data_IF_493619565651
#
_entry.id   IF_493619565651
#
_cell.length_a   1.000
_cell.length_b   1.000
_cell.length_c   1.000
_cell.angle_alpha   90.00
_cell.angle_beta   90.00
_cell.angle_gamma   90.00
#
_symmetry.space_group_name_H-M   'P 1'
#
loop_
_entity.id
_entity.type
_entity.pdbx_description
1 polymer ?
#
# COMPACT_ATOMS: atom_id res chain seq x y z
N UNK A 1 -12.59 11.41 0.41
CA UNK A 1 -12.79 10.53 1.01
C UNK A 1 -13.62 9.58 -0.05
N UNK A 2 -13.12 8.17 -0.19
CA UNK A 2 -13.54 7.24 -0.73
C UNK A 2 -14.06 6.01 0.52
N UNK A 3 -15.32 5.79 0.16
CA UNK A 3 -15.71 4.09 0.84
C UNK A 3 -16.66 2.95 0.02
N UNK A 4 -15.56 2.04 -0.38
CA UNK A 4 -15.80 0.85 -0.99
C UNK A 4 -15.99 -0.35 -0.09
N UNK A 5 -16.90 -1.17 -0.93
CA UNK A 5 -17.53 -2.27 0.00
C UNK A 5 -17.04 -3.68 -1.37
N UNK A 6 -16.13 -4.43 -0.96
CA UNK A 6 -15.64 -5.58 -2.29
C UNK A 6 -16.52 -6.85 -1.50
N UNK A 7 -17.11 -6.94 -2.38
CA UNK A 7 -18.30 -8.52 -2.03
C UNK A 7 -17.55 -9.37 -2.92
N UNK A 8 -16.95 -10.94 -2.47
CA UNK A 8 -16.42 -11.90 -3.28
C UNK A 8 -16.94 -13.16 -3.10
N UNK A 9 -16.71 -13.81 -4.00
CA UNK A 9 -17.87 -15.28 -4.36
C UNK A 9 -16.74 -15.90 -5.04
N UNK A 10 -16.14 -17.37 -4.07
CA UNK A 10 -14.92 -18.36 -4.87
C UNK A 10 -15.27 -19.74 -4.26
N UNK A 11 -15.68 -20.33 -6.02
CA UNK A 11 -15.91 -22.01 -5.57
C UNK A 11 -14.64 -22.15 -6.04
N UNK A 12 -14.57 -23.50 -5.19
CA UNK A 12 -13.47 -24.74 -5.32
C UNK A 12 -14.36 -25.61 -5.35
N UNK A 13 -14.74 -26.17 -6.82
CA UNK A 13 -15.35 -27.50 -6.87
C UNK A 13 -14.53 -28.83 -6.84
N UNK A 14 -14.89 -30.09 -6.30
CA UNK A 14 -14.05 -31.00 -6.73
C UNK A 14 -13.39 -31.37 -8.28
N UNK A 15 -12.36 -32.34 -7.95
CA UNK A 15 -11.75 -32.24 -9.23
C UNK A 15 -10.42 -33.77 -9.30
N UNK A 16 -11.16 -34.53 -9.62
CA UNK A 16 -10.15 -35.96 -9.82
C UNK A 16 -9.51 -36.02 -11.09
N UNK A 17 -8.50 -36.08 -10.88
CA UNK A 17 -7.18 -35.98 -12.05
C UNK A 17 -6.71 -37.58 -12.49
N UNK A 18 -7.20 -38.42 -11.36
CA UNK A 18 -6.63 -39.69 -11.13
C UNK A 18 -5.72 -39.97 -10.18
N UNK A 19 -5.33 -41.02 -9.94
CA UNK A 19 -4.61 -41.62 -8.70
C UNK A 19 -2.93 -40.68 -8.16
N UNK A 20 -2.67 -40.50 -7.07
CA UNK A 20 -1.24 -39.78 -6.74
C UNK A 20 -1.27 -38.68 -7.54
N UNK A 21 -2.63 -37.86 -8.30
CA UNK A 21 -1.88 -36.45 -8.42
C UNK A 21 -2.46 -35.57 -7.41
N UNK A 22 -1.14 -34.46 -7.54
CA UNK A 22 -1.32 -33.14 -6.73
C UNK A 22 -2.79 -32.44 -6.40
N UNK A 23 -3.21 -32.62 -7.68
CA UNK A 23 -4.11 -31.25 -7.94
C UNK A 23 -5.33 -31.72 -7.88
N UNK A 24 -5.35 -33.02 -7.48
CA UNK A 24 -6.99 -33.04 -6.89
C UNK A 24 -7.43 -32.56 -6.53
N UNK A 25 -8.66 -32.02 -6.11
CA UNK A 25 -9.21 -31.40 -4.88
C UNK A 25 -10.61 -32.30 -4.28
N UNK A 26 -10.32 -33.30 -3.28
CA UNK A 26 -11.15 -34.30 -2.75
C UNK A 26 -13.00 -33.82 -2.56
N UNK A 27 -12.60 -32.37 -1.76
CA UNK A 27 -14.35 -32.01 -1.87
C UNK A 27 -13.91 -30.58 -2.11
N UNK A 28 -15.70 -30.18 -2.56
CA UNK A 28 -15.87 -29.12 -2.51
C UNK A 28 -16.22 -27.37 -1.81
N UNK A 29 -15.38 -26.76 -2.16
CA UNK A 29 -15.40 -25.53 -1.09
C UNK A 29 -15.85 -24.10 -1.43
N UNK A 30 -16.90 -23.74 -0.77
CA UNK A 30 -17.16 -22.08 -1.06
C UNK A 30 -16.71 -21.31 -0.51
N UNK A 31 -16.09 -20.21 -0.59
CA UNK A 31 -15.68 -19.23 0.08
C UNK A 31 -16.67 -17.49 -0.27
N UNK A 32 -17.32 -17.13 0.68
CA UNK A 32 -17.61 -15.93 0.63
C UNK A 32 -17.18 -14.91 1.53
N UNK A 33 -16.75 -13.62 1.16
CA UNK A 33 -16.03 -12.39 1.78
C UNK A 33 -16.55 -11.15 1.74
N UNK A 34 -16.72 -10.39 2.37
CA UNK A 34 -17.21 -9.28 2.62
C UNK A 34 -15.65 -8.21 2.82
N UNK A 35 -15.25 -7.12 2.32
CA UNK A 35 -13.80 -6.26 2.67
C UNK A 35 -14.65 -4.42 2.63
N UNK A 36 -14.35 -4.15 3.59
CA UNK A 36 -14.70 -2.86 3.66
C UNK A 36 -13.69 -2.23 3.96
N UNK A 37 -13.72 -0.88 3.00
CA UNK A 37 -12.46 0.05 3.20
C UNK A 37 -12.82 1.16 2.99
N UNK A 38 -12.44 2.44 3.95
CA UNK A 38 -12.70 3.69 4.03
C UNK A 38 -11.42 4.51 3.77
N UNK A 39 -10.92 5.40 2.91
CA UNK A 39 -9.77 6.38 2.94
C UNK A 39 -10.31 8.03 2.72
N UNK A 40 -9.47 8.76 3.43
CA UNK A 40 -9.39 9.91 2.97
C UNK A 40 -8.28 10.65 3.40
N UNK A 41 -8.53 11.96 2.67
CA UNK A 41 -7.54 12.86 2.68
C UNK A 41 -7.84 14.07 2.95
N UNK A 42 -7.16 14.78 3.96
CA UNK A 42 -7.06 16.16 3.94
C UNK A 42 -5.91 17.31 3.76
N UNK A 43 -5.86 17.75 2.97
CA UNK A 43 -4.81 18.67 2.21
C UNK A 43 -4.97 20.39 2.92
N UNK A 44 -3.88 20.86 3.70
CA UNK A 44 -4.25 21.75 3.76
C UNK A 44 -2.77 23.03 3.23
N UNK A 45 -3.04 24.20 2.41
CA UNK A 45 -2.09 24.75 2.42
C UNK A 45 -2.33 26.54 2.20
N UNK A 46 -1.21 26.92 2.33
CA UNK A 46 -0.90 28.67 1.98
C UNK A 46 0.38 28.61 0.54
N UNK A 47 -0.15 29.32 -0.44
CA UNK A 47 0.36 29.84 -1.65
C UNK A 47 1.00 30.94 -1.22
N UNK A 48 2.38 31.69 -1.63
CA UNK A 48 2.54 32.99 -1.83
C UNK A 48 3.29 33.17 -3.05
N UNK A 49 2.88 33.85 -3.90
CA UNK A 49 3.21 34.19 -5.02
C UNK A 49 3.75 35.83 -5.44
N UNK A 50 4.59 35.97 -5.62
CA UNK A 50 5.28 37.98 -5.78
C UNK A 50 6.50 37.80 -6.22
N UNK A 51 6.00 39.11 -7.19
CA UNK A 51 6.96 39.11 -8.70
C UNK A 51 8.13 40.75 -7.80
N UNK A 52 8.84 40.61 -8.04
CA UNK A 52 9.60 42.27 -7.80
C UNK A 52 10.90 42.56 -9.09
N UNK A 53 11.24 43.49 -8.70
CA UNK A 53 12.03 44.44 -9.74
C UNK A 53 11.61 44.06 -11.21
N UNK A 54 10.37 43.24 -11.44
CA UNK A 54 10.26 42.75 -12.70
C UNK A 54 10.58 41.77 -13.62
N UNK A 55 11.71 41.38 -12.43
CA UNK A 55 13.00 39.63 -12.97
C UNK A 55 12.92 39.06 -12.29
N UNK A 56 12.33 39.29 -10.95
CA UNK A 56 12.35 38.21 -9.87
C UNK A 56 11.15 37.87 -9.82
N UNK A 57 10.60 36.58 -9.88
CA UNK A 57 9.86 35.88 -9.40
C UNK A 57 10.03 34.64 -8.37
N UNK A 58 8.95 35.00 -7.13
CA UNK A 58 9.23 34.39 -5.97
C UNK A 58 8.04 32.92 -5.76
N UNK A 59 7.78 31.81 -5.73
CA UNK A 59 6.67 31.21 -5.01
C UNK A 59 7.11 30.18 -4.06
N UNK A 60 6.11 30.43 -3.05
CA UNK A 60 6.88 29.75 -1.88
C UNK A 60 4.99 28.82 -1.51
N UNK A 61 5.23 27.39 -1.21
CA UNK A 61 4.43 27.10 -1.17
C UNK A 61 4.63 26.03 0.42
N UNK A 62 3.43 26.57 1.34
CA UNK A 62 3.55 25.88 2.67
C UNK A 62 2.49 25.04 2.93
N UNK A 63 2.10 23.39 3.47
CA UNK A 63 1.37 22.96 3.45
C UNK A 63 1.49 21.50 4.21
N UNK A 64 0.37 20.78 4.87
CA UNK A 64 0.51 20.20 5.36
C UNK A 64 -1.10 18.87 4.79
N UNK A 65 -0.37 17.44 4.85
CA UNK A 65 -1.46 16.21 4.46
C UNK A 65 -1.93 15.62 5.48
N UNK A 66 -3.21 15.14 5.62
CA UNK A 66 -3.46 14.06 6.38
C UNK A 66 -3.88 13.35 5.79
N UNK A 67 -3.66 11.76 5.51
CA UNK A 67 -4.23 10.28 5.11
C UNK A 67 -4.19 9.64 6.11
N UNK A 68 -5.81 8.51 6.11
CA UNK A 68 -5.97 7.59 6.98
C UNK A 68 -6.90 7.03 6.12
N UNK A 69 -6.28 5.51 6.03
CA UNK A 69 -6.99 4.51 5.02
C UNK A 69 -7.44 3.40 6.36
N UNK A 70 -8.38 3.07 6.19
CA UNK A 70 -9.01 2.04 6.98
C UNK A 70 -9.44 0.67 6.38
N UNK A 71 -9.38 -0.60 7.25
CA UNK A 71 -10.20 -1.67 6.64
C UNK A 71 -10.94 -2.34 7.72
N UNK A 72 -12.14 -3.08 7.30
CA UNK A 72 -12.57 -3.96 8.02
C UNK A 72 -12.83 -5.37 6.88
N UNK A 73 -12.67 -6.78 7.54
CA UNK A 73 -12.77 -7.70 6.24
C UNK A 73 -13.29 -9.28 7.34
N UNK A 74 -14.68 -9.36 6.79
CA UNK A 74 -15.53 -10.18 7.12
C UNK A 74 -15.38 -12.17 5.99
N UNK A 75 -16.09 -12.88 6.66
CA UNK A 75 -16.12 -13.75 5.56
C UNK A 75 -15.98 -15.29 5.86
N UNK A 76 -16.79 -16.39 5.37
CA UNK A 76 -17.22 -17.82 5.69
C UNK A 76 -16.15 -18.43 4.52
N UNK A 77 -15.77 -19.97 4.82
CA UNK A 77 -15.62 -20.92 3.87
C UNK A 77 -16.19 -21.95 4.56
N UNK A 78 -17.35 -22.62 3.43
CA UNK A 78 -18.30 -23.80 3.47
C UNK A 78 -16.92 -25.10 2.83
N UNK A 79 -17.20 -26.35 3.73
CA UNK A 79 -16.55 -27.13 3.00
C UNK A 79 -17.82 -28.25 2.73
N UNK A 80 -17.09 -29.13 1.36
CA UNK A 80 -17.93 -30.23 1.41
C UNK A 80 -19.33 -29.82 0.76
N UNK A 81 -19.61 -28.90 0.24
CA UNK A 81 -20.98 -28.62 -0.49
C UNK A 81 -21.45 -29.66 -0.92
N UNK A 82 -22.59 -30.05 -0.79
CA UNK A 82 -23.46 -30.97 -1.19
C UNK A 82 -24.92 -30.51 -1.50
N UNK A 83 -25.64 -30.18 -3.33
CA UNK A 83 -26.70 -29.75 -3.27
C UNK A 83 -27.89 -31.11 -3.81
N UNK A 84 -28.60 -31.68 -3.50
CA UNK A 84 -29.46 -33.00 -3.15
C UNK A 84 -29.02 -33.80 -3.36
N UNK A 85 -27.48 -34.03 -2.86
CA UNK A 85 -26.59 -35.16 -2.70
C UNK A 85 -25.63 -35.36 -3.29
N UNK A 86 -25.60 -34.18 -4.53
CA UNK A 86 -24.81 -34.24 -5.11
C UNK A 86 -23.29 -33.05 -5.05
N UNK A 87 -21.99 -33.15 -5.25
CA UNK A 87 -20.74 -32.43 -4.89
C UNK A 87 -21.16 -31.02 -5.76
N UNK A 88 -21.42 -29.91 -5.15
CA UNK A 88 -21.58 -28.64 -6.04
C UNK A 88 -20.12 -28.19 -6.91
N UNK A 89 -20.36 -27.82 -8.13
CA UNK A 89 -19.71 -27.54 -9.34
C UNK A 89 -19.70 -26.63 -9.84
N UNK A 90 -20.65 -25.71 -9.59
CA UNK A 90 -21.22 -24.82 -10.29
C UNK A 90 -21.55 -23.46 -9.81
N UNK A 91 -21.80 -22.31 -9.83
CA UNK A 91 -22.16 -21.51 -8.81
C UNK A 91 -23.55 -20.84 -9.18
N UNK A 92 -24.24 -21.77 -9.78
CA UNK A 92 -25.74 -21.97 -9.33
C UNK A 92 -26.24 -22.17 -8.19
N UNK A 93 -25.79 -23.45 -7.92
CA UNK A 93 -26.07 -24.16 -6.21
C UNK A 93 -24.86 -24.14 -5.39
N UNK A 94 -23.60 -22.78 -5.87
CA UNK A 94 -23.26 -22.38 -4.65
C UNK A 94 -23.60 -21.68 -3.77
N UNK A 95 -23.94 -22.56 -2.62
CA UNK A 95 -24.77 -21.87 -1.09
C UNK A 95 -24.17 -22.11 0.08
N UNK A 96 -23.36 -21.64 1.22
CA UNK A 96 -23.06 -21.97 1.98
C UNK A 96 -23.81 -23.02 3.07
N UNK A 97 -25.12 -22.63 2.80
CA UNK A 97 -26.14 -23.81 3.22
C UNK A 97 -26.27 -25.31 2.84
N UNK A 98 -25.45 -25.35 1.67
CA UNK A 98 -25.23 -26.45 1.04
C UNK A 98 -23.94 -27.29 1.94
N UNK A 99 -23.13 -26.13 2.11
CA UNK A 99 -22.05 -27.11 3.46
C UNK A 99 -21.86 -27.69 4.25
N UNK A 100 -21.22 -29.18 4.46
CA UNK A 100 -21.50 -29.69 5.65
C UNK A 100 -21.02 -29.00 7.01
N UNK A 101 -19.80 -28.28 7.00
CA UNK A 101 -19.24 -27.45 7.81
C UNK A 101 -18.71 -25.78 7.04
N UNK A 102 -19.41 -24.72 7.67
CA UNK A 102 -19.05 -23.27 7.62
C UNK A 102 -18.16 -22.92 8.56
N UNK A 103 -16.57 -22.82 8.30
CA UNK A 103 -16.12 -22.06 9.31
C UNK A 103 -16.02 -20.13 8.55
N UNK A 104 -15.72 -19.82 9.65
CA UNK A 104 -15.85 -18.01 9.92
C UNK A 104 -14.41 -18.01 9.39
N UNK A 105 -13.93 -16.55 8.81
CA UNK A 105 -12.48 -16.36 9.03
C UNK A 105 -11.77 -15.41 10.14
N UNK A 106 -12.78 -15.35 10.92
CA UNK A 106 -12.41 -14.98 12.37
C UNK A 106 -13.39 -15.20 13.12
N UNK A 107 -13.24 -15.97 14.70
CA UNK A 107 -13.59 -16.23 15.69
C UNK A 107 -14.24 -15.03 16.39
N UNK A 108 -15.76 -15.38 17.15
CA UNK A 108 -16.25 -13.92 17.92
C UNK A 108 -14.91 -12.62 18.95
N UNK A 109 -14.18 -13.88 19.53
CA UNK A 109 -13.41 -13.30 20.44
C UNK A 109 -12.31 -12.43 19.35
N UNK A 110 -12.21 -12.73 18.54
CA UNK A 110 -11.05 -11.77 17.36
C UNK A 110 -11.80 -10.95 16.70
N UNK A 111 -13.26 -10.79 16.38
CA UNK A 111 -13.83 -9.44 16.09
C UNK A 111 -14.10 -9.01 17.05
N UNK A 112 -14.17 -9.44 18.48
CA UNK A 112 -14.39 -8.16 19.96
C UNK A 112 -13.10 -7.41 19.86
N UNK A 113 -11.54 -8.29 19.88
CA UNK A 113 -10.02 -7.50 19.66
C UNK A 113 -10.23 -6.94 18.51
N UNK A 114 -10.93 -6.45 17.86
CA UNK A 114 -10.49 -5.82 15.68
C UNK A 114 -9.67 -6.44 15.20
N UNK A 115 -9.20 -7.95 15.48
CA UNK A 115 -8.54 -8.54 15.00
C UNK A 115 -8.59 -8.77 13.11
N UNK A 116 -9.65 -8.49 12.50
CA UNK A 116 -10.24 -8.01 11.31
C UNK A 116 -10.35 -6.96 10.71
N UNK A 117 -9.50 -6.18 10.82
CA UNK A 117 -9.63 -4.60 10.88
C UNK A 117 -7.96 -4.12 10.53
N UNK A 118 -7.68 -2.92 10.10
CA UNK A 118 -6.37 -2.21 9.90
C UNK A 118 -6.58 -0.84 9.55
N UNK A 119 -5.87 -0.05 10.47
CA UNK A 119 -5.47 1.65 10.62
C UNK A 119 -4.29 2.18 10.30
N UNK A 120 -4.12 2.45 8.81
CA UNK A 120 -2.30 3.11 8.17
C UNK A 120 -3.09 4.34 8.35
N UNK A 121 -2.28 5.61 9.08
CA UNK A 121 -2.15 6.91 8.79
C UNK A 121 -0.63 7.54 8.49
N UNK A 122 -0.83 8.51 7.47
CA UNK A 122 0.12 8.78 7.06
C UNK A 122 -0.31 10.77 7.29
N UNK A 123 0.93 11.39 8.09
CA UNK A 123 1.15 12.83 8.37
C UNK A 123 2.26 13.31 7.60
N UNK A 124 1.66 14.23 6.76
CA UNK A 124 2.90 15.10 5.96
C UNK A 124 2.57 16.39 6.12
N UNK A 125 4.06 17.30 6.17
CA UNK A 125 4.40 18.57 6.34
C UNK A 125 5.44 18.58 5.34
N UNK A 126 4.91 20.01 4.65
CA UNK A 126 5.71 19.82 3.22
C UNK A 126 5.74 21.53 2.76
N UNK A 127 7.21 22.37 2.78
CA UNK A 127 7.53 23.60 2.41
C UNK A 127 8.26 23.20 1.08
N UNK A 128 7.55 24.52 -0.30
CA UNK A 128 8.07 24.23 -1.54
C UNK A 128 8.57 25.58 -1.35
N UNK A 129 9.62 25.90 -2.23
CA UNK A 129 10.23 27.27 -2.97
C UNK A 129 10.67 26.93 -3.71
N UNK A 130 10.19 28.26 -4.80
CA UNK A 130 10.55 28.10 -6.21
C UNK A 130 10.98 29.41 -6.67
N UNK A 131 12.01 29.83 -6.82
CA UNK A 131 12.55 30.80 -7.91
C UNK A 131 12.78 31.19 -8.80
N UNK A 132 13.12 32.34 -9.74
CA UNK A 132 12.73 32.31 -11.07
C UNK A 132 13.87 33.57 -11.01
N UNK A 133 14.76 34.28 -11.82
CA UNK A 133 15.57 35.34 -12.51
C UNK A 133 15.62 35.05 -13.31
N UNK A 134 14.54 36.12 -14.07
CA UNK A 134 14.53 37.12 -15.79
C UNK A 134 13.89 35.25 -16.65
N UNK A 135 13.45 34.58 -16.30
CA UNK A 135 13.33 33.33 -16.67
C UNK A 135 14.70 32.42 -17.16
N UNK A 136 15.63 32.91 -16.98
CA UNK A 136 17.17 32.06 -16.88
C UNK A 136 17.12 31.16 -16.04
N UNK A 137 17.28 31.89 -14.56
CA UNK A 137 17.84 30.84 -13.55
C UNK A 137 16.51 30.65 -12.84
N UNK A 138 16.91 29.34 -12.48
CA UNK A 138 15.43 28.60 -11.83
C UNK A 138 16.15 27.97 -10.86
N UNK A 139 15.45 27.94 -9.51
CA UNK A 139 16.02 27.28 -8.45
C UNK A 139 14.56 27.07 -7.56
N UNK A 140 14.27 25.37 -7.64
CA UNK A 140 13.45 24.88 -6.96
C UNK A 140 13.77 23.95 -5.55
N UNK A 141 13.36 24.25 -5.01
CA UNK A 141 13.74 23.47 -3.32
C UNK A 141 12.37 23.19 -2.74
N UNK A 142 12.64 21.77 -2.17
CA UNK A 142 11.47 21.09 -1.35
C UNK A 142 11.79 20.61 -0.16
N UNK A 143 11.79 20.58 0.94
CA UNK A 143 11.48 20.02 2.15
C UNK A 143 10.08 19.38 2.66
N UNK A 144 9.88 18.22 2.87
CA UNK A 144 9.28 17.01 3.28
C UNK A 144 9.20 16.54 4.91
N UNK A 145 8.53 16.45 5.34
CA UNK A 145 8.98 15.83 6.82
C UNK A 145 7.21 14.92 6.51
N UNK A 146 7.26 13.36 6.59
CA UNK A 146 6.52 12.06 6.71
C UNK A 146 6.55 11.79 8.33
N UNK A 147 5.56 11.41 8.28
CA UNK A 147 4.97 10.69 9.72
C UNK A 147 3.96 9.56 8.87
N UNK A 148 4.64 8.08 9.28
CA UNK A 148 3.70 7.26 9.23
C UNK A 148 3.61 6.15 10.08
N UNK A 149 2.22 6.00 10.51
CA UNK A 149 1.30 4.75 11.93
C UNK A 149 2.50 3.43 11.44
N UNK A 150 2.84 3.05 10.65
CA UNK A 150 3.35 1.30 9.93
C UNK A 150 5.11 1.72 11.14
N UNK A 151 5.10 2.45 11.22
CA UNK A 151 6.57 2.79 11.74
C UNK A 151 6.70 2.31 13.73
N UNK A 152 6.91 1.67 14.72
CA UNK A 152 7.61 2.39 16.19
C UNK A 152 7.82 3.66 16.11
N UNK A 153 7.26 4.18 17.66
CA UNK A 153 7.19 5.40 17.89
C UNK A 153 8.39 6.04 17.84
N UNK A 154 9.85 5.32 17.29
CA UNK A 154 11.14 5.90 17.62
C UNK A 154 11.32 6.35 15.89
N UNK A 155 10.72 5.51 14.70
CA UNK A 155 10.97 5.20 13.22
C UNK A 155 10.12 5.99 12.74
N UNK A 156 9.06 6.44 13.44
CA UNK A 156 7.96 7.20 12.50
C UNK A 156 8.01 8.52 12.13
N UNK A 157 9.16 8.89 11.89
CA UNK A 157 9.26 10.26 11.20
C UNK A 157 10.32 10.03 10.28
N UNK A 158 10.29 10.45 8.63
CA UNK A 158 10.78 10.61 8.09
C UNK A 158 11.47 12.37 7.33
N UNK A 159 12.76 12.50 6.60
CA UNK A 159 12.76 14.15 5.85
C UNK A 159 13.17 13.59 4.71
N UNK A 160 12.64 13.81 4.09
CA UNK A 160 12.76 13.95 2.12
C UNK A 160 13.24 15.23 1.83
N UNK A 161 14.29 16.02 1.73
CA UNK A 161 14.91 17.28 0.73
C UNK A 161 15.00 16.92 -0.59
N UNK A 162 14.71 17.96 -1.40
CA UNK A 162 15.19 17.70 -2.98
C UNK A 162 15.60 19.14 -3.40
N UNK A 163 16.10 19.28 -4.37
CA UNK A 163 16.70 20.87 -4.73
C UNK A 163 16.63 20.50 -6.78
N UNK A 164 16.72 21.26 -7.02
CA UNK A 164 17.20 21.69 -8.17
C UNK A 164 17.08 22.57 -8.87
N UNK A 165 18.62 22.76 -9.60
CA UNK A 165 18.62 24.29 -10.61
C UNK A 165 18.42 23.83 -12.15
N UNK A 166 17.76 25.10 -12.34
CA UNK A 166 17.36 25.25 -14.01
C UNK A 166 18.17 26.59 -14.56
N UNK A 167 18.69 25.78 -15.92
CA UNK A 167 19.38 27.09 -16.99
C UNK A 167 19.04 27.01 -18.21
N UNK A 168 17.90 28.07 -18.98
CA UNK A 168 17.47 28.29 -19.79
C UNK A 168 18.42 29.30 -20.78
N UNK A 169 19.47 28.72 -21.24
CA UNK A 169 20.79 28.70 -22.28
C UNK A 169 20.31 29.28 -23.50
N UNK A 170 19.41 29.14 -24.28
CA UNK A 170 18.79 30.19 -25.32
C UNK A 170 18.42 31.52 -24.91
N UNK A 171 18.03 32.01 -23.37
CA UNK A 171 17.55 33.19 -22.86
C UNK A 171 19.21 33.88 -23.02
N UNK A 172 20.14 33.38 -22.98
CA UNK A 172 21.36 34.13 -22.56
C UNK A 172 21.83 34.78 -24.02
N UNK A 173 22.19 36.58 -23.86
CA UNK A 173 22.40 37.62 -25.18
C UNK A 173 23.72 36.64 -26.06
N UNK A 174 24.00 35.87 -25.15
CA UNK A 174 25.14 34.73 -26.39
C UNK A 174 24.51 33.47 -27.51
N UNK A 175 23.17 33.42 -27.05
CA UNK A 175 22.29 32.77 -27.94
C UNK A 175 21.22 32.81 -28.27
N UNK A 176 20.10 34.05 -28.18
CA UNK A 176 18.96 34.76 -28.53
C UNK A 176 19.08 35.11 -29.61
N UNK A 177 20.13 35.07 -30.50
CA UNK A 177 19.64 35.53 -32.03
C UNK A 177 20.39 34.09 -32.73
N UNK A 178 20.17 32.91 -32.37
CA UNK A 178 20.32 31.70 -32.90
C UNK A 178 19.59 31.25 -33.77
N UNK A 179 19.63 31.08 -35.25
CA UNK A 179 18.45 30.40 -35.73
C UNK A 179 18.28 29.24 -36.12
N UNK A 180 18.95 28.75 -35.43
CA UNK A 180 19.04 27.04 -35.74
C UNK A 180 18.70 26.59 -34.24
N UNK A 181 18.96 26.98 -32.95
CA UNK A 181 18.41 26.24 -31.55
C UNK A 181 17.26 27.58 -31.14
N UNK A 182 15.99 26.58 -31.03
CA UNK A 182 14.89 27.21 -30.52
C UNK A 182 14.90 27.13 -28.84
N UNK A 183 15.42 26.12 -28.29
CA UNK A 183 15.44 25.63 -27.16
C UNK A 183 16.53 24.68 -26.44
N UNK A 184 17.60 25.75 -25.73
CA UNK A 184 17.99 24.56 -24.42
C UNK A 184 18.26 25.09 -23.32
N UNK A 185 17.84 24.17 -22.65
CA UNK A 185 17.42 24.06 -20.95
C UNK A 185 18.62 23.11 -20.63
N UNK A 186 19.43 23.36 -19.74
CA UNK A 186 19.68 22.24 -18.95
C UNK A 186 19.28 22.72 -17.48
N UNK A 187 19.33 21.18 -16.64
CA UNK A 187 18.23 21.07 -15.39
C UNK A 187 19.72 19.85 -14.67
N UNK A 188 19.49 20.41 -13.49
CA UNK A 188 20.22 19.50 -12.50
C UNK A 188 19.45 19.46 -10.91
N UNK A 189 18.97 17.87 -10.25
CA UNK A 189 18.29 17.50 -9.38
C UNK A 189 19.23 16.87 -8.57
N UNK A 190 18.59 16.70 -7.19
CA UNK A 190 18.98 15.79 -6.29
C UNK A 190 17.64 15.84 -5.14
N UNK A 191 17.65 14.53 -4.78
CA UNK A 191 16.64 14.66 -3.27
C UNK A 191 16.51 13.14 -3.00
N UNK A 192 16.06 13.23 -1.76
CA UNK A 192 16.05 12.36 -1.06
C UNK A 192 14.28 11.85 -1.47
N UNK A 193 13.75 10.43 -1.67
CA UNK A 193 12.57 10.10 -1.74
C UNK A 193 12.42 8.97 -0.46
N UNK A 194 11.29 9.13 0.31
CA UNK A 194 11.06 7.75 1.20
C UNK A 194 9.74 6.83 0.65
N UNK A 195 9.75 5.83 1.31
CA UNK A 195 8.73 4.59 1.23
C UNK A 195 8.70 3.63 2.05
N UNK A 196 7.22 3.99 2.33
CA UNK A 196 6.43 2.88 3.74
C UNK A 196 5.83 2.22 3.38
N UNK A 197 5.77 1.80 2.19
CA UNK A 197 5.19 0.59 1.58
C UNK A 197 5.35 -0.65 2.13
N UNK A 198 5.27 -1.19 3.80
CA UNK A 198 5.64 -1.67 4.33
C UNK A 198 4.04 -2.17 4.96
N UNK A 199 3.98 -3.64 5.27
CA UNK A 199 3.04 -4.54 6.08
C UNK A 199 2.39 -3.95 7.36
N UNK A 200 1.46 -3.39 7.83
CA UNK A 200 0.78 -2.88 9.05
C UNK A 200 1.83 -3.53 10.39
N UNK A 201 2.22 -2.94 11.37
CA UNK A 201 2.30 -3.95 12.76
C UNK A 201 3.75 -4.84 12.61
N UNK A 202 4.63 -4.49 11.62
CA UNK A 202 5.64 -4.68 11.89
C UNK A 202 6.64 -4.74 12.73
N UNK A 203 6.67 -3.80 13.67
CA UNK A 203 7.05 -3.32 14.87
C UNK A 203 6.41 -3.78 16.00
N UNK A 204 5.99 -4.42 16.22
CA UNK A 204 5.50 -5.03 17.22
C UNK A 204 5.39 -6.73 16.71
N UNK A 205 5.91 -7.59 17.86
CA UNK A 205 5.42 -8.85 18.02
C UNK A 205 4.07 -9.28 18.24
N UNK A 206 3.26 -10.03 17.65
CA UNK A 206 1.86 -10.55 16.93
C UNK A 206 1.75 -11.88 17.76
N UNK A 207 0.89 -12.29 18.66
CA UNK A 207 0.33 -13.64 18.62
C UNK A 207 -0.66 -14.20 17.80
N UNK A 208 -0.24 -14.06 16.90
CA UNK A 208 -1.30 -14.59 15.64
C UNK A 208 -0.81 -16.01 15.42
N UNK A 209 0.63 -17.13 15.48
CA UNK A 209 0.75 -18.22 14.98
C UNK A 209 -0.57 -18.87 15.51
N UNK A 210 -0.52 -20.06 14.58
CA UNK A 210 -1.69 -21.31 14.73
C UNK A 210 -0.16 -22.15 15.54
N UNK A 211 -0.37 -22.90 16.67
CA UNK A 211 -0.17 -23.81 17.63
C UNK A 211 -1.33 -24.96 17.80
N UNK A 212 -1.18 -26.07 16.95
CA UNK A 212 -2.00 -26.95 17.04
C UNK A 212 -1.37 -27.94 18.47
N UNK A 213 -1.87 -28.13 19.20
CA UNK A 213 -1.60 -28.88 20.14
C UNK A 213 -2.28 -30.59 20.12
N UNK A 214 -1.50 -31.98 19.74
CA UNK A 214 -2.34 -33.08 20.02
C UNK A 214 -2.70 -33.18 21.51
N UNK A 215 -3.96 -33.21 22.01
CA UNK A 215 -4.40 -33.15 23.22
C UNK A 215 -4.11 -34.60 23.72
N UNK A 216 -3.50 -35.70 24.83
CA UNK A 216 -2.37 -36.68 24.99
C UNK A 216 -3.62 -37.35 25.69
N UNK A 217 -4.59 -36.64 25.67
CA UNK A 217 -5.74 -37.32 26.27
C UNK A 217 -6.55 -38.47 25.88
N UNK A 218 -5.48 -39.72 25.34
CA UNK A 218 -6.40 -40.95 24.97
C UNK A 218 -6.93 -41.35 26.37
N UNK A 219 -8.01 -41.55 26.53
CA UNK A 219 -8.64 -41.89 27.68
C UNK A 219 -9.38 -43.08 26.28
N UNK A 220 -8.59 -44.40 26.47
CA UNK A 220 -8.50 -45.66 26.14
C UNK A 220 -9.92 -46.12 26.58
N UNK A 221 -10.72 -46.04 25.89
CA UNK A 221 -12.31 -46.72 26.08
C UNK A 221 -13.79 -45.48 25.00
N UNK A 222 -13.11 -44.79 23.98
CA UNK A 222 -13.99 -44.12 22.96
C UNK A 222 -13.64 -45.02 21.43
N UNK A 223 -14.87 -45.89 21.18
CA UNK A 223 -14.60 -46.69 19.63
C UNK A 223 -14.59 -45.54 18.37
N UNK A 224 -14.48 -43.79 19.05
CA UNK A 224 -14.41 -42.79 17.91
C UNK A 224 -13.13 -42.17 18.32
N UNK A 225 -11.96 -42.09 17.62
CA UNK A 225 -11.11 -41.29 18.13
C UNK A 225 -11.41 -39.71 17.70
N UNK A 226 -11.85 -39.70 18.61
CA UNK A 226 -11.88 -37.84 18.62
C UNK A 226 -11.18 -37.27 18.22
N UNK A 227 -10.15 -36.46 17.45
CA UNK A 227 -9.08 -35.76 17.66
C UNK A 227 -9.46 -34.35 17.71
N UNK A 228 -9.02 -34.29 19.29
CA UNK A 228 -9.32 -33.07 19.94
C UNK A 228 -8.12 -32.57 19.66
N UNK A 229 -8.04 -31.44 18.58
CA UNK A 229 -7.10 -30.37 18.76
C UNK A 229 -6.61 -29.43 19.20
N UNK A 230 -6.05 -29.06 20.18
CA UNK A 230 -6.08 -27.76 21.40
C UNK A 230 -5.44 -26.71 20.46
N UNK A 231 -6.14 -25.67 19.92
CA UNK A 231 -5.79 -25.06 19.41
C UNK A 231 -5.38 -24.04 20.66
N UNK A 232 -3.70 -23.48 20.66
CA UNK A 232 -3.59 -22.29 21.25
C UNK A 232 -2.59 -21.32 20.05
N UNK A 233 -2.54 -20.26 20.92
CA UNK A 233 -1.62 -18.80 19.86
C UNK A 233 -0.37 -19.39 20.02
N UNK A 234 0.29 -19.60 19.82
CA UNK A 234 2.23 -19.06 19.35
C UNK A 234 2.63 -17.80 19.18
N UNK A 235 3.62 -17.68 19.33
CA UNK A 235 3.98 -16.21 18.70
C UNK A 235 4.06 -16.42 16.95
N UNK A 236 3.39 -15.57 16.62
CA UNK A 236 3.50 -15.20 14.41
C UNK A 236 5.05 -14.43 14.78
N UNK A 237 5.07 -13.54 13.73
CA UNK A 237 5.74 -12.55 13.44
C UNK A 237 6.76 -12.01 14.25
N UNK A 238 7.92 -12.13 14.89
CA UNK A 238 8.49 -11.43 15.28
C UNK A 238 8.72 -9.87 15.13
N UNK A 239 8.00 -8.90 15.66
CA UNK A 239 8.21 -7.28 15.46
C UNK A 239 10.02 -6.86 15.33
N UNK A 240 10.01 -6.09 14.40
CA UNK A 240 11.87 -5.33 14.98
C UNK A 240 11.28 -3.72 14.96
N UNK A 241 11.34 -3.30 16.00
CA UNK A 241 10.88 -2.39 16.36
C UNK A 241 11.94 -1.07 15.78
N UNK A 242 13.16 -1.41 15.00
CA UNK A 242 13.79 -0.68 14.38
C UNK A 242 13.51 -0.58 12.78
N UNK A 243 12.51 -0.96 12.92
CA UNK A 243 11.72 -0.57 11.04
C UNK A 243 11.69 0.91 11.07
N UNK A 244 12.57 1.46 9.72
CA UNK A 244 12.10 2.72 9.73
C UNK A 244 12.13 3.12 8.00
N UNK A 245 11.85 3.96 7.44
CA UNK A 245 11.99 4.74 6.03
C UNK A 245 12.82 4.04 5.42
N UNK A 246 12.65 3.32 4.37
CA UNK A 246 13.08 3.02 3.21
C UNK A 246 13.75 4.51 2.35
N UNK A 247 14.83 4.88 2.28
CA UNK A 247 15.13 6.36 1.46
C UNK A 247 15.91 6.00 0.46
N UNK A 248 16.08 6.45 -0.46
CA UNK A 248 16.34 6.52 -1.64
C UNK A 248 17.20 7.70 -2.17
N UNK A 249 18.20 7.95 -2.49
CA UNK A 249 19.43 9.23 -3.12
C UNK A 249 18.90 9.10 -4.68
N UNK A 250 18.65 10.39 -4.80
CA UNK A 250 18.78 10.31 -6.41
C UNK A 250 19.40 11.60 -6.78
N UNK A 251 19.99 11.26 -7.92
CA UNK A 251 20.75 12.56 -8.71
C UNK A 251 20.32 12.37 -10.41
N UNK A 252 20.25 13.46 -11.09
CA UNK A 252 19.24 13.55 -12.36
C UNK A 252 19.79 14.67 -12.80
N UNK A 253 20.87 14.66 -13.99
CA UNK A 253 21.00 16.05 -15.17
C UNK A 253 20.47 15.93 -16.27
N UNK A 254 19.97 16.63 -16.93
CA UNK A 254 18.58 16.65 -18.25
C UNK A 254 18.87 17.45 -18.79
N UNK A 255 18.93 17.82 -20.01
CA UNK A 255 18.69 18.54 -21.28
C UNK A 255 17.75 18.35 -22.00
N UNK A 256 17.22 19.66 -22.45
CA UNK A 256 16.17 19.75 -23.47
C UNK A 256 16.81 20.63 -24.40
N UNK A 257 16.41 19.73 -25.77
CA UNK A 257 17.19 20.89 -27.01
C UNK A 257 15.75 20.61 -28.19
N UNK A 258 15.30 21.91 -28.38
CA UNK A 258 14.32 21.91 -29.75
C UNK A 258 15.35 22.74 -30.86
N UNK A 259 15.06 21.68 -32.21
CA UNK A 259 16.12 22.32 -33.47
C UNK A 259 15.05 22.72 -34.53
N UNK A 260 15.19 23.30 -34.88
CA UNK A 260 14.45 23.52 -36.54
C UNK A 260 14.99 23.08 -37.76
N UNK A 261 14.31 21.67 -38.00
CA UNK A 261 14.31 21.42 -39.62
C UNK A 261 13.98 22.15 -40.67
N UNK A 262 14.73 22.88 -40.91
CA UNK A 262 14.30 23.89 -42.32
C UNK A 262 14.42 22.53 -43.56
N UNK A 263 13.77 22.17 -44.03
CA UNK A 263 13.26 21.06 -45.03
C UNK A 263 13.21 22.12 -46.04
N UNK A 264 14.45 22.28 -46.78
CA UNK A 264 15.46 23.03 -48.05
C UNK A 264 14.29 22.27 -48.97
#
# INVERSE_FOLDING_TARGET
>A
MNYAVVDGLKLAPQFNYGNSKNFNTDSSGLTEKRDIYFDYTWDNYINYNTSFNKVHNLTMLLGNSVYKTTGEFTGFTGNNLLYKGVPVSSFENANLGNAEEVLNFYTDEQLENEENTFDARLLSYFFRFQYNYKEKYLLSAVIRRDASSKFGPNNQVGFFPSMSLGWNITEESFLQNNSWLNALKLRVSYGIIGNDRIPDNKWVSLLNGDAIYASSDVTQNSETPTDQRIFGLAEGTLGNPEFKWEERNYSAISGRNGFLLKAS
#
